data_IF_427376923477
#
_entry.id   IF_427376923477
#
_cell.length_a   1.000
_cell.length_b   1.000
_cell.length_c   1.000
_cell.angle_alpha   90.00
_cell.angle_beta   90.00
_cell.angle_gamma   90.00
#
_symmetry.space_group_name_H-M   'P 1'
#
loop_
_entity.id
_entity.type
_entity.pdbx_description
1 polymer ?
#
# COMPACT_ATOMS: atom_id res chain seq x y z
N UNK A 1 16.76 -42.10 13.15
CA UNK A 1 17.46 -40.40 12.51
C UNK A 1 16.48 -40.18 11.15
N UNK A 2 15.32 -40.93 10.53
CA UNK A 2 14.60 -40.51 9.45
C UNK A 2 13.83 -39.14 10.08
N UNK A 3 13.09 -39.45 11.21
CA UNK A 3 11.81 -38.56 11.84
C UNK A 3 12.06 -37.18 11.59
N UNK A 4 13.61 -36.73 12.39
CA UNK A 4 13.89 -35.44 12.55
C UNK A 4 13.99 -34.37 11.38
N UNK A 5 14.56 -35.03 10.22
CA UNK A 5 14.47 -34.18 8.58
C UNK A 5 13.44 -34.15 8.27
N UNK A 6 12.51 -34.82 8.39
CA UNK A 6 10.92 -34.90 7.95
C UNK A 6 10.63 -33.49 8.78
N UNK A 7 10.71 -33.85 10.02
CA UNK A 7 10.41 -32.22 10.77
C UNK A 7 10.95 -31.28 10.74
N UNK A 8 12.45 -30.97 10.26
CA UNK A 8 13.16 -30.00 9.70
C UNK A 8 12.58 -29.33 8.66
N UNK A 9 12.27 -30.06 7.38
CA UNK A 9 11.35 -29.77 6.28
C UNK A 9 10.34 -29.19 6.00
N UNK A 10 9.45 -29.63 7.25
CA UNK A 10 8.17 -29.36 7.25
C UNK A 10 8.06 -28.22 8.07
N UNK A 11 9.25 -27.71 8.87
CA UNK A 11 9.59 -26.44 9.72
C UNK A 11 9.70 -25.30 8.71
N UNK A 12 10.94 -25.81 7.85
CA UNK A 12 11.35 -24.95 6.35
C UNK A 12 10.34 -24.55 5.44
N UNK A 13 9.71 -25.32 5.24
CA UNK A 13 8.53 -25.04 4.18
C UNK A 13 7.48 -24.50 5.04
N UNK A 14 7.27 -24.49 6.36
CA UNK A 14 6.01 -23.74 6.56
C UNK A 14 6.43 -21.93 6.85
N UNK A 15 7.85 -21.78 7.53
CA UNK A 15 8.58 -20.52 7.62
C UNK A 15 8.42 -19.86 6.46
N UNK A 16 8.91 -20.31 4.66
CA UNK A 16 8.72 -20.16 3.44
C UNK A 16 6.97 -18.96 3.53
N UNK A 17 5.55 -19.87 3.62
CA UNK A 17 5.09 -19.18 3.56
C UNK A 17 4.53 -18.42 4.62
N UNK A 18 5.21 -18.15 5.76
CA UNK A 18 4.99 -17.01 6.73
C UNK A 18 5.71 -15.46 6.61
N UNK A 19 6.64 -15.63 5.36
CA UNK A 19 7.94 -15.07 5.38
C UNK A 19 7.03 -14.20 3.71
N UNK A 20 6.05 -14.36 3.37
CA UNK A 20 5.16 -13.85 2.95
C UNK A 20 5.26 -12.31 3.98
N UNK A 21 6.21 -11.18 3.93
CA UNK A 21 5.97 -10.35 4.34
C UNK A 21 4.98 -9.50 4.26
N UNK A 22 3.98 -9.03 6.02
CA UNK A 22 2.92 -8.10 6.14
C UNK A 22 3.98 -6.16 6.19
N UNK A 23 4.48 -6.52 4.68
CA UNK A 23 4.49 -4.75 4.59
C UNK A 23 3.25 -4.01 4.73
N UNK A 24 3.50 -3.43 5.28
CA UNK A 24 2.29 -2.31 5.44
C UNK A 24 2.75 -1.46 4.94
N UNK A 25 1.43 -0.92 4.01
CA UNK A 25 1.62 -0.05 2.67
C UNK A 25 0.65 1.24 3.85
N UNK A 26 1.51 2.97 2.92
CA UNK A 26 0.31 3.79 3.30
C UNK A 26 -1.00 3.95 3.60
N UNK A 27 -1.79 4.38 4.44
CA UNK A 27 -3.38 4.80 4.12
C UNK A 27 -3.47 5.84 3.55
N UNK A 28 -4.62 5.49 2.60
CA UNK A 28 -4.89 6.80 1.69
C UNK A 28 -6.18 7.48 3.09
N UNK A 29 -5.72 8.64 3.00
CA UNK A 29 -5.75 9.86 3.74
C UNK A 29 -6.82 10.43 3.43
N UNK A 30 -7.58 11.04 4.47
CA UNK A 30 -8.48 11.81 3.49
C UNK A 30 -8.17 12.91 2.80
N UNK A 31 -8.73 13.80 1.44
CA UNK A 31 -8.51 14.60 0.81
C UNK A 31 -9.92 15.39 0.85
N UNK A 32 -9.99 16.86 1.02
CA UNK A 32 -11.26 17.49 0.84
C UNK A 32 -12.44 17.02 1.33
N UNK A 33 -12.40 16.41 2.59
CA UNK A 33 -13.21 15.75 3.13
C UNK A 33 -13.91 13.96 2.35
N UNK A 34 -13.07 13.61 1.36
CA UNK A 34 -13.31 12.65 0.61
C UNK A 34 -12.21 11.72 1.16
N UNK A 35 -12.92 10.44 1.16
CA UNK A 35 -11.89 8.87 1.08
C UNK A 35 -12.06 8.53 -0.24
N UNK A 36 -10.77 8.22 -0.07
CA UNK A 36 -9.92 7.56 -1.71
C UNK A 36 -11.34 6.31 -2.18
N UNK A 37 -11.48 6.66 -3.29
CA UNK A 37 -12.61 5.81 -4.47
C UNK A 37 -11.34 4.70 -4.65
N UNK A 38 -10.35 4.25 -5.04
CA UNK A 38 -9.41 3.48 -4.74
C UNK A 38 -8.48 3.52 -4.52
N UNK A 39 -7.43 2.36 -3.69
CA UNK A 39 -5.98 2.23 -3.51
C UNK A 39 -5.43 1.18 -4.21
N UNK A 40 -4.23 0.91 -4.61
CA UNK A 40 -3.35 0.09 -5.08
C UNK A 40 -2.21 0.46 -4.32
N UNK A 41 -1.36 -0.54 -4.51
CA UNK A 41 0.29 -0.30 -4.28
C UNK A 41 1.06 -0.97 -5.25
N UNK A 42 1.36 -0.14 -6.45
CA UNK A 42 2.79 -0.64 -7.79
C UNK A 42 3.98 -1.68 -7.14
N UNK A 43 4.19 -1.90 -8.22
CA UNK A 43 5.16 -3.20 -8.06
C UNK A 43 6.72 -2.34 -7.37
N UNK A 44 6.87 -0.57 -7.51
CA UNK A 44 8.11 0.03 -6.99
C UNK A 44 7.81 0.30 -5.55
N UNK A 45 6.51 -0.55 -4.78
CA UNK A 45 6.37 -0.19 -3.33
C UNK A 45 5.57 1.42 -3.35
N UNK A 46 4.82 2.03 -4.38
CA UNK A 46 4.49 3.13 -3.94
C UNK A 46 2.85 3.11 -4.05
N UNK A 47 2.30 3.52 -3.08
CA UNK A 47 0.53 3.33 -2.82
C UNK A 47 0.12 4.55 -3.54
N UNK A 48 -1.14 4.25 -4.45
CA UNK A 48 -1.67 5.46 -5.45
C UNK A 48 -2.99 5.27 -4.32
N UNK A 49 -3.63 6.38 -4.78
CA UNK A 49 -4.71 7.02 -3.80
C UNK A 49 -5.56 7.51 -4.55
N UNK A 50 -6.74 7.25 -5.27
CA UNK A 50 -7.33 7.54 -6.11
C UNK A 50 -8.79 8.48 -5.40
N UNK A 51 -8.75 9.57 -5.70
CA UNK A 51 -9.98 10.57 -5.23
C UNK A 51 -11.37 10.68 -6.57
N UNK A 52 -12.86 10.81 -6.13
CA UNK A 52 -13.30 11.26 -7.22
C UNK A 52 -13.35 12.66 -7.02
N UNK A 53 -13.27 12.81 -8.51
CA UNK A 53 -13.19 15.04 -8.34
C UNK A 53 -14.76 15.09 -8.43
N UNK A 54 -15.07 16.13 -7.76
CA UNK A 54 -16.38 16.53 -7.63
C UNK A 54 -16.76 17.54 -9.34
N UNK A 55 -18.08 16.79 -9.42
CA UNK A 55 -18.46 17.43 -10.73
C UNK A 55 -17.98 18.07 -12.19
N UNK A 56 -17.07 18.97 -11.34
CA UNK A 56 -16.50 20.26 -12.44
C UNK A 56 -15.13 19.86 -13.09
N UNK A 57 -14.22 18.64 -12.59
CA UNK A 57 -12.75 18.63 -12.78
C UNK A 57 -12.20 17.39 -14.22
N UNK A 58 -11.77 17.91 -15.00
CA UNK A 58 -11.83 16.51 -16.13
C UNK A 58 -10.58 15.24 -15.79
N UNK A 59 -10.02 15.68 -14.46
CA UNK A 59 -8.92 14.63 -13.83
C UNK A 59 -9.69 13.81 -12.49
N UNK A 60 -9.15 12.89 -12.08
CA UNK A 60 -9.28 12.61 -10.82
C UNK A 60 -7.98 13.04 -10.04
N UNK A 61 -8.48 13.08 -8.56
CA UNK A 61 -7.25 13.61 -7.91
C UNK A 61 -6.52 12.21 -7.71
N UNK A 62 -5.60 12.25 -7.64
CA UNK A 62 -4.32 11.07 -7.54
C UNK A 62 -3.28 11.84 -6.10
N UNK A 63 -2.99 10.77 -4.97
CA UNK A 63 -2.19 11.27 -4.17
C UNK A 63 -1.18 9.67 -4.25
N UNK A 64 0.16 10.05 -4.81
CA UNK A 64 1.43 8.78 -4.31
C UNK A 64 2.15 8.81 -3.19
N UNK A 65 2.21 8.29 -2.66
CA UNK A 65 3.21 7.48 -1.36
C UNK A 65 3.83 6.91 -1.64
N UNK A 66 4.84 7.02 -1.09
CA UNK A 66 6.25 6.13 -0.74
C UNK A 66 6.14 5.18 0.70
N UNK A 67 7.10 4.25 0.11
CA UNK A 67 7.05 2.93 1.44
C UNK A 67 6.78 3.53 2.92
N UNK A 68 7.04 4.71 2.94
CA UNK A 68 7.26 5.50 4.45
C UNK A 68 5.79 6.35 4.58
N UNK A 69 4.92 6.29 3.69
CA UNK A 69 3.62 7.37 4.06
C UNK A 69 4.51 8.50 3.47
N UNK A 70 5.46 8.99 3.01
CA UNK A 70 6.00 10.04 2.27
C UNK A 70 5.46 10.84 0.39
N UNK A 71 4.81 11.84 0.33
CA UNK A 71 4.15 11.93 -0.70
C UNK A 71 5.23 12.41 -1.50
N UNK A 72 4.66 11.57 -2.69
CA UNK A 72 5.99 11.65 -3.76
C UNK A 72 5.30 13.10 -4.88
N UNK A 73 6.45 14.15 -4.95
CA UNK A 73 6.15 15.42 -5.65
C UNK A 73 6.36 15.01 -6.97
N UNK A 74 5.52 15.66 -7.32
CA UNK A 74 5.39 15.76 -8.91
C UNK A 74 4.32 14.98 -9.56
N UNK A 75 4.16 13.88 -9.19
CA UNK A 75 2.97 13.19 -9.52
C UNK A 75 1.90 12.68 -8.25
N UNK A 76 1.84 14.11 -7.68
CA UNK A 76 0.62 13.74 -6.57
C UNK A 76 0.04 14.89 -6.69
N UNK A 77 -1.37 15.39 -6.71
CA UNK A 77 -2.14 16.79 -6.31
C UNK A 77 -1.45 17.40 -5.17
N UNK A 78 -1.55 18.86 -5.48
CA UNK A 78 -1.00 19.71 -4.38
C UNK A 78 -1.82 19.29 -3.27
N UNK A 79 -3.20 19.25 -3.30
CA UNK A 79 -3.97 18.89 -2.21
C UNK A 79 -3.91 17.89 -1.45
N UNK A 80 -2.78 17.11 -1.93
CA UNK A 80 -2.98 15.38 -1.11
C UNK A 80 -1.57 16.14 0.28
N UNK A 81 -1.87 15.62 1.53
CA UNK A 81 -1.48 15.41 2.41
C UNK A 81 0.09 14.60 2.55
N UNK A 82 1.48 15.72 3.09
CA UNK A 82 2.15 15.33 2.79
C UNK A 82 3.27 14.37 3.31
N UNK A 83 2.29 13.70 4.20
CA UNK A 83 2.32 12.46 5.01
C UNK A 83 0.70 11.88 5.20
N UNK A 84 1.04 10.06 5.22
CA UNK A 84 0.47 9.14 5.69
C UNK A 84 0.70 8.19 6.67
N UNK A 85 0.18 7.89 7.31
CA UNK A 85 -0.08 6.08 8.31
C UNK A 85 0.53 5.23 7.63
N UNK A 86 1.08 4.44 8.19
CA UNK A 86 1.50 2.59 7.29
C UNK A 86 1.18 2.04 7.80
N UNK A 87 0.23 1.77 7.94
CA UNK A 87 -0.65 0.72 9.20
C UNK A 87 -1.42 -0.26 8.65
N UNK A 88 -1.66 0.00 7.15
CA UNK A 88 -2.53 -0.69 6.41
C UNK A 88 -1.77 -1.98 5.88
N UNK A 89 -1.94 -3.34 6.09
CA UNK A 89 -1.88 -4.01 6.12
C UNK A 89 -2.57 -5.13 4.55
N UNK A 90 -3.59 -4.41 4.61
CA UNK A 90 -4.43 -4.51 3.11
C UNK A 90 -3.92 -3.79 2.08
N UNK A 91 -3.24 -4.64 1.01
CA UNK A 91 -2.86 -3.54 -0.01
C UNK A 91 -2.67 -4.30 -1.35
N UNK A 92 -3.64 -4.33 -1.88
CA UNK A 92 -4.14 -4.61 -3.48
C UNK A 92 -3.09 -4.44 -4.05
N UNK A 93 -2.82 -4.96 -5.21
CA UNK A 93 -1.61 -4.54 -6.38
C UNK A 93 -2.47 -3.97 -7.23
N UNK A 94 -1.92 -3.01 -8.10
CA UNK A 94 -2.38 -2.20 -9.13
C UNK A 94 -2.12 -3.53 -10.35
#
# INVERSE_FOLDING_TARGET
MKTFLTLLAAITSLSAYTLVGVHACPVCPHVNDQSAKAKCVSSDLKTSCTYNHGIHASQDLTCIYGLRGSLIAGSSSPSCPKTTLTTSTYCPLC
#
